data_IF_944582028510
#
_entry.id   IF_944582028510
#
_cell.length_a   1.000
_cell.length_b   1.000
_cell.length_c   1.000
_cell.angle_alpha   90.00
_cell.angle_beta   90.00
_cell.angle_gamma   90.00
#
_symmetry.space_group_name_H-M   'P 1'
#
loop_
_entity.id
_entity.type
_entity.pdbx_description
1 polymer ?
#
# COMPACT_ATOMS: atom_id res chain seq x y z
N UNK A 1 19.04 10.22 -19.15
CA UNK A 1 17.31 11.13 -20.15
C UNK A 1 16.27 10.12 -20.10
N UNK A 2 15.18 10.99 -19.81
CA UNK A 2 14.38 9.99 -20.35
C UNK A 2 12.88 11.38 -21.13
N UNK A 3 12.38 11.19 -21.64
CA UNK A 3 11.49 12.10 -22.12
C UNK A 3 9.29 11.21 -22.15
N UNK A 4 8.72 11.90 -21.11
CA UNK A 4 7.67 11.59 -20.71
C UNK A 4 6.35 12.48 -21.31
N UNK A 5 5.42 11.52 -21.77
CA UNK A 5 4.37 12.31 -21.67
C UNK A 5 3.02 11.53 -22.01
N UNK A 6 1.69 12.01 -22.35
CA UNK A 6 0.73 11.44 -22.50
C UNK A 6 -0.03 11.31 -23.70
N UNK A 7 -0.26 10.22 -24.41
CA UNK A 7 -1.19 10.24 -25.94
C UNK A 7 -2.18 9.00 -25.65
N UNK A 8 -2.63 8.99 -26.83
CA UNK A 8 -3.31 8.13 -27.16
C UNK A 8 -2.70 6.59 -28.16
N UNK A 9 -3.23 5.40 -27.71
CA UNK A 9 -2.25 4.22 -28.19
C UNK A 9 -3.53 3.65 -29.37
N UNK A 10 -3.90 3.29 -30.14
CA UNK A 10 -4.79 2.61 -31.30
C UNK A 10 -3.62 1.62 -31.88
N UNK A 11 -4.61 0.55 -31.64
CA UNK A 11 -4.36 -1.02 -32.79
C UNK A 11 -5.42 -0.67 -33.88
N UNK A 12 -5.82 -1.89 -34.37
CA UNK A 12 -6.51 -2.11 -35.16
C UNK A 12 -7.99 -1.63 -35.00
N UNK A 13 -8.22 -1.97 -33.96
CA UNK A 13 -10.08 -1.43 -33.37
C UNK A 13 -10.15 -0.45 -32.61
N UNK A 14 -9.09 -0.93 -31.42
CA UNK A 14 -9.25 -0.33 -30.33
C UNK A 14 -8.49 1.23 -29.67
N UNK A 15 -8.78 1.47 -28.71
CA UNK A 15 -8.08 2.79 -28.61
C UNK A 15 -8.02 3.13 -27.08
N UNK A 16 -6.68 3.10 -26.51
CA UNK A 16 -6.60 3.31 -25.50
C UNK A 16 -5.51 4.64 -24.63
N UNK A 17 -5.58 4.94 -23.58
CA UNK A 17 -4.58 6.12 -22.90
C UNK A 17 -3.39 5.51 -22.97
N UNK A 18 -2.40 6.28 -23.13
CA UNK A 18 -1.17 5.55 -23.10
C UNK A 18 -0.28 6.69 -22.38
N UNK A 19 0.46 6.34 -21.59
CA UNK A 19 1.89 7.44 -20.94
C UNK A 19 3.03 6.40 -21.73
N UNK A 20 3.59 7.68 -22.50
CA UNK A 20 5.03 7.27 -23.16
C UNK A 20 6.27 7.82 -22.56
N UNK A 21 6.84 6.74 -22.81
CA UNK A 21 8.43 6.93 -22.26
C UNK A 21 9.55 6.62 -23.31
N UNK A 22 9.90 7.86 -23.75
CA UNK A 22 10.90 7.87 -24.30
C UNK A 22 12.56 7.39 -23.49
N UNK A 23 12.93 6.77 -23.43
CA UNK A 23 14.04 5.83 -22.89
C UNK A 23 15.70 5.67 -24.16
N UNK A 24 16.34 5.50 -23.21
CA UNK A 24 17.60 5.10 -24.37
C UNK A 24 17.42 3.52 -24.56
N UNK A 25 17.97 3.30 -25.90
CA UNK A 25 17.32 2.04 -26.30
C UNK A 25 18.06 0.94 -25.44
N UNK A 26 19.41 1.05 -24.86
CA UNK A 26 20.17 0.02 -24.15
C UNK A 26 19.85 0.29 -22.57
N UNK A 27 19.24 1.19 -22.15
CA UNK A 27 18.51 0.95 -20.55
C UNK A 27 18.43 -0.42 -20.10
N UNK A 28 17.59 -1.34 -20.67
CA UNK A 28 17.27 -2.55 -20.20
C UNK A 28 18.64 -3.38 -19.72
N UNK A 29 19.40 -3.53 -20.61
CA UNK A 29 20.57 -4.11 -20.51
C UNK A 29 21.82 -3.05 -19.76
N UNK A 30 21.67 -2.01 -19.67
CA UNK A 30 22.91 -1.07 -18.47
C UNK A 30 22.12 -1.62 -16.69
N UNK A 31 20.62 -0.88 -16.94
CA UNK A 31 20.33 -0.77 -15.41
C UNK A 31 19.63 -2.09 -15.05
N UNK A 32 20.23 -2.77 -14.23
CA UNK A 32 19.91 -4.67 -13.68
C UNK A 32 18.61 -4.42 -12.60
N UNK A 33 18.51 -2.90 -12.15
CA UNK A 33 17.36 -2.42 -11.32
C UNK A 33 16.20 -2.46 -12.23
N UNK A 34 15.76 -1.84 -13.04
CA UNK A 34 15.15 -1.34 -14.15
C UNK A 34 15.05 -2.64 -14.77
N UNK A 35 15.65 -3.52 -15.09
CA UNK A 35 15.64 -4.73 -16.06
C UNK A 35 14.81 -6.12 -14.80
N UNK A 36 14.90 -5.74 -13.57
CA UNK A 36 14.34 -6.73 -12.97
C UNK A 36 12.95 -6.52 -12.75
N UNK A 37 12.09 -4.65 -12.80
CA UNK A 37 10.89 -4.65 -13.08
C UNK A 37 9.92 -5.40 -13.31
N UNK A 38 10.24 -5.93 -14.64
CA UNK A 38 9.70 -6.81 -15.97
C UNK A 38 10.06 -8.07 -16.05
N UNK A 39 8.69 -8.11 -16.59
CA UNK A 39 8.75 -9.96 -17.09
C UNK A 39 8.11 -9.85 -18.49
N UNK A 40 9.47 -10.19 -19.24
CA UNK A 40 8.62 -10.40 -20.92
C UNK A 40 7.39 -11.37 -21.20
N UNK A 41 6.07 -11.13 -20.99
CA UNK A 41 5.38 -11.95 -21.57
C UNK A 41 5.12 -12.13 -23.32
N UNK A 42 5.74 -11.32 -24.08
CA UNK A 42 6.11 -12.14 -25.77
C UNK A 42 6.80 -11.30 -26.11
N UNK A 43 7.97 -11.47 -26.85
CA UNK A 43 8.98 -10.88 -27.95
C UNK A 43 10.32 -10.77 -26.63
N UNK A 44 10.88 -9.06 -26.81
CA UNK A 44 12.29 -9.35 -26.71
C UNK A 44 12.11 -7.26 -26.32
N UNK A 45 13.13 -6.90 -25.45
CA UNK A 45 13.16 -5.40 -25.44
C UNK A 45 14.96 -5.02 -26.27
N UNK A 46 13.96 -4.59 -27.61
CA UNK A 46 14.53 -3.81 -28.85
C UNK A 46 13.82 -2.91 -29.18
N UNK A 47 15.14 -1.52 -28.25
CA UNK A 47 14.36 -0.04 -28.90
C UNK A 47 15.90 0.41 -29.46
N UNK A 48 16.86 -0.38 -30.27
CA UNK A 48 17.67 0.02 -30.95
C UNK A 48 17.31 0.64 -32.45
N UNK A 49 16.30 -0.13 -32.92
CA UNK A 49 15.68 0.70 -34.08
C UNK A 49 14.81 1.79 -33.55
N UNK A 50 14.70 2.63 -34.62
CA UNK A 50 13.72 3.50 -34.91
C UNK A 50 12.25 3.12 -35.00
N UNK A 51 11.26 4.01 -34.34
CA UNK A 51 9.60 2.82 -34.91
C UNK A 51 9.41 1.94 -34.07
N UNK A 52 10.23 1.05 -33.21
CA UNK A 52 10.08 0.19 -32.21
C UNK A 52 9.45 0.19 -31.23
N UNK A 53 8.89 -0.27 -30.05
CA UNK A 53 8.17 -0.19 -29.01
C UNK A 53 8.10 -1.18 -28.39
N UNK A 54 8.39 -1.35 -26.82
CA UNK A 54 7.93 -2.08 -26.15
C UNK A 54 6.65 -1.53 -24.84
N UNK A 55 5.08 -2.56 -25.31
CA UNK A 55 4.56 -1.91 -24.57
C UNK A 55 3.65 -3.01 -23.00
N UNK A 56 3.06 -2.33 -22.57
CA UNK A 56 2.46 -3.31 -21.50
C UNK A 56 1.48 -4.00 -21.98
N UNK A 57 1.89 -5.56 -20.75
CA UNK A 57 1.12 -6.72 -21.17
C UNK A 57 -1.05 -5.90 -21.25
N UNK A 58 -1.55 -4.82 -20.45
CA UNK A 58 -2.78 -4.62 -20.67
C UNK A 58 -2.68 -3.97 -21.34
N UNK A 59 -1.81 -2.99 -22.19
CA UNK A 59 -2.31 -2.32 -23.33
C UNK A 59 -2.75 -3.29 -24.26
N UNK A 60 -1.48 -4.38 -24.72
CA UNK A 60 -1.33 -5.55 -25.70
C UNK A 60 -3.06 -5.80 -25.51
N UNK A 61 -3.45 -6.19 -24.05
CA UNK A 61 -4.56 -7.11 -24.30
C UNK A 61 -6.07 -5.84 -24.60
N UNK A 62 -6.19 -4.90 -24.37
CA UNK A 62 -6.82 -3.74 -24.32
C UNK A 62 -7.07 -3.97 -26.34
N UNK A 63 -5.54 -3.67 -26.57
CA UNK A 63 -5.70 -3.47 -28.18
C UNK A 63 -5.68 -4.30 -29.23
N UNK A 64 -5.71 -5.93 -28.41
CA UNK A 64 -5.21 -6.79 -29.72
C UNK A 64 -4.25 -7.00 -30.16
N UNK A 65 -3.38 -6.82 -29.57
CA UNK A 65 -1.73 -6.40 -30.32
C UNK A 65 -1.07 -7.50 -29.95
N UNK A 66 0.12 -8.03 -30.79
CA UNK A 66 1.02 -9.01 -30.33
C UNK A 66 2.71 -8.97 -30.57
N UNK A 67 3.03 -9.34 -30.59
CA UNK A 67 4.76 -8.67 -31.03
C UNK A 67 5.00 -9.07 -32.33
N UNK A 68 5.55 -7.72 -33.03
CA UNK A 68 5.45 -7.97 -34.76
C UNK A 68 4.53 -6.79 -35.05
N UNK A 69 3.24 -6.72 -34.55
CA UNK A 69 2.22 -5.94 -34.80
C UNK A 69 2.29 -4.38 -34.93
N UNK A 70 1.45 -4.02 -35.62
CA UNK A 70 1.87 -1.98 -35.17
C UNK A 70 1.02 -1.33 -34.66
N UNK A 71 1.41 -0.10 -33.44
CA UNK A 71 1.22 0.26 -32.59
C UNK A 71 0.79 1.82 -32.94
N UNK A 72 -0.37 2.26 -33.13
CA UNK A 72 -0.32 3.88 -33.71
C UNK A 72 -0.18 4.89 -32.46
N UNK A 73 0.43 5.68 -32.24
CA UNK A 73 0.73 6.39 -31.37
C UNK A 73 -0.38 7.89 -31.63
N UNK A 74 -0.90 8.56 -30.99
CA UNK A 74 -1.59 9.70 -31.11
C UNK A 74 -1.68 11.03 -30.33
N UNK A 75 -1.07 11.72 -30.85
CA UNK A 75 -1.11 13.26 -29.94
C UNK A 75 -1.56 13.94 -30.49
N UNK A 76 -1.73 14.96 -29.50
CA UNK A 76 -2.84 16.44 -30.33
C UNK A 76 -1.66 17.66 -30.01
N UNK A 77 -1.35 18.27 -31.44
CA UNK A 77 -0.62 19.44 -31.15
C UNK A 77 -1.99 21.07 -31.66
N UNK A 78 -1.45 21.60 -29.93
CA UNK A 78 -2.05 23.08 -31.10
C UNK A 78 -1.17 23.94 -31.56
N UNK A 79 -1.45 23.68 -32.73
CA UNK A 79 -0.90 25.17 -33.76
C UNK A 79 -1.80 26.00 -33.60
N UNK A 80 -1.44 27.40 -33.55
CA UNK A 80 -2.18 28.64 -33.19
C UNK A 80 -3.56 28.53 -32.56
N UNK A 81 -4.60 28.36 -33.05
CA UNK A 81 -5.95 27.83 -32.80
C UNK A 81 -6.73 26.86 -33.25
N UNK A 82 -5.64 25.86 -33.85
CA UNK A 82 -6.53 24.43 -34.42
C UNK A 82 -5.51 23.67 -33.34
N UNK A 83 -6.74 22.46 -33.13
CA UNK A 83 -5.55 21.03 -32.87
C UNK A 83 -5.41 20.17 -33.80
N UNK A 84 -4.14 19.87 -33.64
CA UNK A 84 -4.16 18.86 -35.31
C UNK A 84 -3.45 17.42 -34.02
N UNK A 85 -4.22 16.69 -34.88
CA UNK A 85 -3.99 14.68 -34.51
C UNK A 85 -2.47 14.46 -35.08
N UNK A 86 -1.23 14.49 -34.75
CA UNK A 86 -0.21 13.76 -35.11
C UNK A 86 -0.20 12.78 -34.88
N UNK A 87 0.24 11.31 -35.78
CA UNK A 87 -0.20 9.90 -35.76
C UNK A 87 1.49 9.62 -36.09
N UNK A 88 1.96 8.72 -35.17
CA UNK A 88 3.15 8.02 -35.55
C UNK A 88 3.03 6.88 -35.17
N UNK A 89 3.21 5.60 -35.94
CA UNK A 89 3.36 4.27 -36.20
C UNK A 89 4.90 3.38 -35.58
N UNK A 90 4.38 2.75 -34.59
CA UNK A 90 5.89 1.51 -33.96
C UNK A 90 5.36 0.50 -34.31
N UNK A 91 6.30 -0.37 -34.38
CA UNK A 91 6.18 -1.51 -34.60
C UNK A 91 6.63 -2.60 -32.95
N UNK A 92 5.56 -3.57 -32.77
CA UNK A 92 5.37 -4.03 -31.50
C UNK A 92 6.87 -4.54 -30.87
N UNK A 93 7.89 -4.73 -30.46
CA UNK A 93 9.22 -5.30 -30.40
C UNK A 93 8.70 -6.56 -29.06
N UNK A 94 8.50 -6.04 -27.94
CA UNK A 94 8.03 -6.47 -26.74
C UNK A 94 6.47 -6.66 -26.11
N UNK A 95 6.22 -7.58 -25.55
CA UNK A 95 5.25 -6.67 -24.37
C UNK A 95 5.70 -7.16 -23.05
N UNK A 96 5.65 -6.59 -22.04
CA UNK A 96 6.02 -6.50 -20.69
C UNK A 96 5.06 -6.11 -19.54
N UNK A 97 5.15 -6.96 -18.43
CA UNK A 97 4.44 -6.74 -17.51
C UNK A 97 5.32 -6.31 -16.21
N UNK A 98 4.87 -5.48 -15.51
CA UNK A 98 5.71 -4.99 -14.12
C UNK A 98 4.79 -5.78 -13.32
N UNK A 99 3.88 -6.19 -13.36
CA UNK A 99 3.45 -7.00 -11.97
C UNK A 99 2.13 -5.89 -12.07
N UNK A 100 1.97 -4.98 -11.60
CA UNK A 100 0.88 -3.73 -11.54
C UNK A 100 0.08 -3.19 -12.82
N UNK A 101 -0.52 -3.96 -13.03
CA UNK A 101 -1.64 -3.61 -13.68
C UNK A 101 -1.82 -1.89 -14.49
N UNK A 102 -2.12 -1.32 -13.35
CA UNK A 102 -2.28 0.11 -13.62
C UNK A 102 -1.22 0.72 -14.51
N UNK A 103 0.02 0.58 -14.14
CA UNK A 103 1.22 0.76 -15.50
C UNK A 103 0.79 -0.01 -16.83
N UNK A 104 1.08 -1.36 -16.30
CA UNK A 104 1.01 -2.25 -17.24
C UNK A 104 -0.04 -1.53 -18.97
N UNK A 105 -1.34 -1.04 -18.58
CA UNK A 105 -2.35 -0.66 -18.78
C UNK A 105 -2.19 0.79 -19.77
N UNK A 106 -1.07 1.76 -18.99
CA UNK A 106 -0.38 2.67 -19.53
C UNK A 106 0.98 3.03 -20.30
N UNK A 107 1.52 2.38 -19.79
CA UNK A 107 3.08 2.48 -20.28
C UNK A 107 3.26 1.93 -21.74
N UNK A 108 3.87 2.37 -22.62
CA UNK A 108 4.62 2.42 -23.66
C UNK A 108 5.71 3.08 -23.72
N UNK A 109 6.89 1.95 -24.03
CA UNK A 109 8.24 2.64 -24.53
C UNK A 109 8.96 2.48 -25.60
N UNK A 110 9.25 3.52 -25.84
CA UNK A 110 9.83 3.71 -27.35
C UNK A 110 11.14 4.45 -26.94
N UNK A 111 11.89 4.31 -28.14
CA UNK A 111 13.29 4.97 -28.47
C UNK A 111 13.12 6.27 -28.12
N UNK A 112 14.26 7.10 -27.66
CA UNK A 112 14.31 8.62 -26.93
C UNK A 112 13.98 9.37 -28.28
N UNK A 113 15.05 9.72 -29.17
CA UNK A 113 14.55 10.18 -30.50
C UNK A 113 12.96 10.35 -30.61
N UNK A 114 12.57 8.94 -31.18
CA UNK A 114 11.20 9.21 -31.41
C UNK A 114 10.02 9.61 -30.61
N UNK A 115 10.67 9.88 -29.37
CA UNK A 115 9.93 10.31 -28.24
C UNK A 115 9.48 11.47 -28.87
N UNK A 116 9.70 12.51 -29.17
CA UNK A 116 9.75 14.19 -29.69
C UNK A 116 9.00 13.97 -30.63
N UNK A 117 8.81 13.20 -31.47
CA UNK A 117 7.78 12.82 -32.65
C UNK A 117 6.63 13.09 -32.04
N UNK A 118 6.34 11.80 -31.36
CA UNK A 118 5.10 11.19 -30.75
C UNK A 118 4.37 12.07 -29.63
N UNK A 119 5.16 12.53 -28.99
CA UNK A 119 4.41 13.55 -27.40
C UNK A 119 4.62 14.67 -27.63
N UNK A 120 3.31 15.59 -27.43
CA UNK A 120 2.97 16.72 -27.90
C UNK A 120 4.02 17.68 -26.69
N UNK A 121 4.08 18.50 -27.61
CA UNK A 121 4.54 19.85 -27.01
C UNK A 121 5.03 20.04 -25.46
N UNK A 122 3.09 20.75 -25.39
CA UNK A 122 2.40 20.80 -24.37
C UNK A 122 2.40 19.78 -23.37
N UNK A 123 2.08 18.49 -23.40
CA UNK A 123 2.14 17.50 -22.58
C UNK A 123 4.15 16.55 -22.20
N UNK A 124 4.64 16.97 -23.00
CA UNK A 124 6.37 16.61 -22.76
C UNK A 124 6.81 17.13 -21.14
N UNK A 125 7.43 16.37 -20.65
CA UNK A 125 8.13 16.40 -19.47
C UNK A 125 9.52 15.89 -20.56
N UNK A 126 10.54 16.74 -20.02
CA UNK A 126 11.56 15.94 -20.03
C UNK A 126 12.51 15.75 -18.71
N UNK A 127 12.99 14.50 -18.32
CA UNK A 127 13.65 14.35 -17.12
C UNK A 127 14.99 13.96 -17.08
N UNK A 128 16.05 14.14 -16.30
CA UNK A 128 17.40 12.99 -16.29
C UNK A 128 17.04 12.91 -14.41
N UNK A 129 17.14 11.23 -14.90
CA UNK A 129 17.02 10.65 -13.64
C UNK A 129 17.89 10.10 -13.27
N UNK A 130 18.61 10.69 -11.89
CA UNK A 130 19.75 9.64 -11.24
C UNK A 130 19.32 8.88 -10.27
N UNK A 131 19.84 7.96 -9.92
CA UNK A 131 20.12 7.09 -9.33
C UNK A 131 21.16 7.00 -8.32
N UNK A 132 20.28 6.34 -6.71
CA UNK A 132 20.79 6.45 -5.48
C UNK A 132 20.76 5.31 -5.53
N UNK A 133 22.43 4.82 -4.48
CA UNK A 133 22.33 3.48 -4.08
C UNK A 133 20.99 3.17 -2.69
N UNK A 134 20.58 4.04 -1.97
CA UNK A 134 20.02 3.75 -1.48
C UNK A 134 18.57 4.93 -1.09
N UNK A 135 17.68 5.01 -1.69
CA UNK A 135 16.74 6.46 -2.35
C UNK A 135 15.82 6.47 -0.88
N UNK A 136 15.75 5.17 0.11
CA UNK A 136 14.34 4.89 1.24
C UNK A 136 15.93 5.71 2.24
N UNK A 137 17.13 5.73 2.41
CA UNK A 137 17.49 6.39 3.42
C UNK A 137 17.30 7.94 3.69
N UNK A 138 17.97 8.71 5.54
CA UNK A 138 17.93 9.72 5.50
C UNK A 138 18.65 10.66 4.84
N UNK A 139 19.92 9.82 3.78
CA UNK A 139 20.92 10.69 3.44
C UNK A 139 20.01 11.49 2.01
N UNK A 140 19.05 10.73 1.86
CA UNK A 140 18.58 11.47 0.41
C UNK A 140 18.42 12.66 0.42
N UNK A 141 17.99 13.43 1.28
CA UNK A 141 18.02 14.95 1.42
C UNK A 141 19.05 15.80 1.08
N UNK A 142 20.31 15.49 1.44
CA UNK A 142 21.48 15.78 1.56
C UNK A 142 21.64 16.10 -0.20
N UNK A 143 21.63 14.62 -0.43
CA UNK A 143 22.17 14.27 -2.17
C UNK A 143 21.43 15.35 -2.86
N UNK A 144 19.81 14.90 -2.66
CA UNK A 144 18.62 16.20 -3.38
C UNK A 144 19.69 18.00 -3.53
N UNK A 145 20.26 18.05 -2.13
CA UNK A 145 21.12 19.28 -1.88
C UNK A 145 21.93 19.56 -2.57
N UNK A 146 22.65 18.66 -2.80
CA UNK A 146 24.25 19.12 -3.48
C UNK A 146 23.75 19.09 -4.94
N UNK A 147 22.78 17.91 -5.33
CA UNK A 147 22.50 18.55 -6.98
C UNK A 147 21.61 19.39 -6.93
N UNK A 148 20.81 20.09 -5.98
CA UNK A 148 20.38 21.59 -6.00
C UNK A 148 21.63 22.84 -6.41
N UNK A 149 22.60 22.28 -5.36
CA UNK A 149 23.96 23.51 -5.30
C UNK A 149 23.85 23.17 -6.97
N UNK A 150 24.76 21.99 -7.15
CA UNK A 150 25.46 21.70 -8.85
C UNK A 150 24.81 22.61 -9.93
N UNK A 151 23.30 22.19 -9.84
CA UNK A 151 22.27 23.03 -10.79
C UNK A 151 22.48 24.80 -10.47
N UNK A 152 22.26 24.70 -9.37
CA UNK A 152 21.95 26.69 -9.04
C UNK A 152 23.55 27.36 -9.94
N UNK A 153 24.75 26.69 -9.99
CA UNK A 153 25.90 26.97 -10.68
C UNK A 153 26.11 26.52 -12.06
N UNK A 154 25.25 26.08 -12.07
CA UNK A 154 25.66 25.54 -14.03
C UNK A 154 23.63 25.96 -14.81
N UNK A 155 24.20 27.26 -15.84
CA UNK A 155 22.92 27.85 -16.55
C UNK A 155 22.21 27.37 -17.50
N UNK A 156 23.02 25.82 -17.66
CA UNK A 156 22.13 24.97 -18.55
C UNK A 156 20.72 24.14 -17.05
N UNK A 157 20.77 24.57 -16.26
CA UNK A 157 19.76 24.15 -15.29
C UNK A 157 19.00 24.92 -14.55
N UNK A 158 19.11 25.46 -14.87
CA UNK A 158 18.47 27.49 -14.08
C UNK A 158 17.06 27.47 -13.99
N UNK A 159 16.70 26.36 -14.98
CA UNK A 159 14.73 26.64 -15.10
C UNK A 159 14.25 25.39 -14.48
N UNK A 160 15.47 24.20 -13.97
CA UNK A 160 15.05 22.78 -13.78
C UNK A 160 14.44 22.34 -12.43
N UNK A 161 13.40 21.92 -12.33
CA UNK A 161 13.22 21.52 -11.15
C UNK A 161 13.80 20.28 -10.95
N UNK A 162 14.48 20.16 -9.41
CA UNK A 162 15.16 19.36 -8.62
C UNK A 162 14.05 18.41 -8.29
N UNK A 163 13.80 17.51 -8.08
CA UNK A 163 12.36 16.64 -7.22
C UNK A 163 13.04 15.13 -6.77
N UNK A 164 13.13 15.44 -5.43
CA UNK A 164 13.33 13.82 -5.37
C UNK A 164 12.01 12.72 -5.73
N UNK A 165 12.32 11.56 -5.45
CA UNK A 165 10.79 10.66 -6.02
C UNK A 165 9.71 10.76 -5.06
N UNK A 166 10.02 11.39 -3.42
CA UNK A 166 9.12 10.94 -2.52
C UNK A 166 8.16 12.82 -2.68
N UNK A 167 8.55 13.76 -3.41
CA UNK A 167 8.38 14.81 -4.09
C UNK A 167 7.44 14.74 -5.07
N UNK A 168 8.19 13.89 -5.95
CA UNK A 168 7.36 13.72 -7.37
C UNK A 168 6.07 12.93 -7.20
N UNK A 169 6.57 12.11 -6.43
CA UNK A 169 5.08 11.31 -5.99
C UNK A 169 4.20 11.59 -4.70
N UNK A 170 4.40 13.48 -4.59
CA UNK A 170 4.07 13.48 -3.22
C UNK A 170 2.42 13.43 -3.41
N UNK A 171 2.00 13.15 -4.54
CA UNK A 171 0.10 13.53 -4.29
C UNK A 171 -0.60 11.92 -4.06
N UNK A 172 0.03 11.12 -4.11
CA UNK A 172 0.07 9.23 -3.96
C UNK A 172 0.34 9.22 -2.47
N UNK A 173 1.73 9.57 -2.39
CA UNK A 173 2.60 9.51 -0.81
C UNK A 173 1.22 9.83 0.48
N UNK A 174 0.88 11.07 0.00
CA UNK A 174 -0.33 11.63 1.04
C UNK A 174 -1.37 10.92 0.96
N UNK A 175 -2.28 10.64 -0.20
CA UNK A 175 -3.50 9.30 -0.22
C UNK A 175 -3.23 8.28 0.35
N UNK A 176 -1.89 7.71 0.39
CA UNK A 176 -1.30 6.61 1.40
C UNK A 176 -1.28 6.60 2.83
N UNK A 177 -0.62 8.12 3.10
CA UNK A 177 -0.53 8.55 4.43
C UNK A 177 -2.15 8.47 5.02
N UNK A 178 -3.33 9.10 4.15
CA UNK A 178 -4.81 9.20 4.51
C UNK A 178 -5.27 7.89 4.92
N UNK A 179 -5.04 7.12 4.09
CA UNK A 179 -5.11 5.59 4.37
C UNK A 179 -4.93 4.93 5.32
N UNK A 180 -3.81 5.27 5.59
CA UNK A 180 -3.20 4.95 7.06
C UNK A 180 -3.92 5.18 8.23
N UNK A 181 -3.62 6.70 8.32
CA UNK A 181 -4.34 7.20 9.52
C UNK A 181 -5.54 6.78 9.51
N UNK A 182 -6.64 6.82 8.89
CA UNK A 182 -8.10 5.86 8.91
C UNK A 182 -7.39 4.50 9.01
N UNK A 183 -7.17 4.06 8.93
CA UNK A 183 -7.07 2.37 9.60
C UNK A 183 -6.43 2.54 10.87
N UNK A 184 -5.55 3.41 10.98
CA UNK A 184 -5.44 4.13 12.64
C UNK A 184 -6.48 3.87 13.89
N UNK A 185 -7.40 5.05 13.06
CA UNK A 185 -8.43 5.53 13.43
C UNK A 185 -9.28 4.00 13.51
N UNK A 186 -9.67 3.32 13.03
CA UNK A 186 -10.15 2.47 12.85
C UNK A 186 -9.67 1.49 14.26
N UNK A 187 -8.51 0.79 13.91
CA UNK A 187 -7.57 0.18 15.00
C UNK A 187 -7.82 0.17 16.10
N UNK A 188 -7.85 1.66 16.53
CA UNK A 188 -8.30 2.62 17.59
C UNK A 188 -9.94 2.46 18.70
N UNK A 189 -10.56 2.33 17.33
CA UNK A 189 -12.01 2.21 17.47
C UNK A 189 -12.37 0.76 18.46
N UNK A 190 -11.81 -0.27 17.34
CA UNK A 190 -12.03 -1.53 18.38
C UNK A 190 -11.17 -1.78 19.13
N UNK A 191 -9.74 -1.00 19.86
CA UNK A 191 -9.54 -1.49 21.43
C UNK A 191 -10.11 -0.83 22.09
N UNK A 192 -10.93 0.41 21.50
CA UNK A 192 -11.94 1.30 22.58
C UNK A 192 -12.89 -0.37 22.79
N UNK A 193 -13.70 -0.56 21.90
CA UNK A 193 -14.42 -1.76 22.35
C UNK A 193 -14.39 -2.76 22.90
N UNK A 194 -13.19 -3.10 22.72
CA UNK A 194 -12.51 -4.55 23.63
C UNK A 194 -12.40 -4.25 25.04
N UNK A 195 -11.83 -2.86 25.03
CA UNK A 195 -11.40 -2.25 26.47
C UNK A 195 -12.59 -2.26 27.37
N UNK A 196 -13.86 -1.64 27.06
CA UNK A 196 -15.30 -1.62 27.71
C UNK A 196 -15.61 -3.31 27.83
N UNK A 197 -15.73 -4.11 26.94
CA UNK A 197 -15.17 -5.92 26.83
C UNK A 197 -15.21 -6.44 28.38
N UNK A 198 -13.22 -5.51 28.42
CA UNK A 198 -12.54 -6.13 30.02
C UNK A 198 -13.32 -5.31 30.34
N UNK A 199 -13.57 -4.20 30.91
CA UNK A 199 -14.16 -3.56 32.23
C UNK A 199 -15.65 -4.34 32.74
N UNK A 200 -16.62 -4.33 31.04
CA UNK A 200 -17.59 -5.33 31.81
C UNK A 200 -17.22 -6.66 32.57
N UNK A 201 -16.76 -7.30 31.62
CA UNK A 201 -16.00 -9.04 32.39
C UNK A 201 -15.99 -8.69 33.79
N UNK A 202 -14.60 -7.27 34.20
CA UNK A 202 -14.24 -7.40 35.11
C UNK A 202 -15.45 -7.11 36.47
N UNK A 203 -16.16 -6.00 36.27
CA UNK A 203 -17.47 -5.70 36.65
C UNK A 203 -18.19 -6.91 37.36
N UNK A 204 -18.22 -7.91 36.09
CA UNK A 204 -19.18 -8.96 36.18
C UNK A 204 -18.48 -9.82 37.83
N UNK A 205 -17.39 -10.37 36.97
CA UNK A 205 -16.83 -10.98 38.40
C UNK A 205 -16.51 -10.27 39.31
N UNK A 206 -16.68 -8.95 40.18
CA UNK A 206 -16.49 -8.31 40.89
C UNK A 206 -17.91 -8.87 41.60
N UNK A 207 -18.81 -8.62 40.53
CA UNK A 207 -20.35 -8.63 41.13
C UNK A 207 -20.59 -10.06 41.92
N UNK A 208 -20.15 -11.02 41.22
CA UNK A 208 -20.18 -12.32 42.05
C UNK A 208 -19.71 -12.97 42.78
N UNK A 209 -18.25 -12.46 43.07
CA UNK A 209 -17.44 -12.35 43.98
C UNK A 209 -17.99 -11.58 44.94
N UNK A 210 -18.68 -10.75 45.33
CA UNK A 210 -19.18 -9.79 46.43
C UNK A 210 -18.96 -10.85 47.80
N UNK A 211 -19.69 -11.45 48.14
CA UNK A 211 -19.97 -11.68 49.10
C UNK A 211 -18.19 -12.78 50.26
N UNK A 212 -17.69 -13.26 48.91
CA UNK A 212 -16.21 -13.04 49.10
C UNK A 212 -15.16 -12.18 49.37
N UNK A 213 -15.56 -11.16 48.58
CA UNK A 213 -14.82 -9.68 49.28
C UNK A 213 -15.35 -9.15 50.76
N UNK A 214 -16.83 -9.34 50.78
CA UNK A 214 -16.98 -8.46 51.96
C UNK A 214 -16.65 -9.73 52.93
N UNK A 215 -16.07 -11.31 53.10
CA UNK A 215 -15.65 -11.87 54.24
C UNK A 215 -14.14 -11.53 54.34
N UNK A 216 -13.33 -11.33 53.20
CA UNK A 216 -11.99 -11.00 52.95
C UNK A 216 -12.08 -10.20 53.77
N UNK A 217 -12.41 -8.93 53.36
CA UNK A 217 -12.70 -7.34 54.50
C UNK A 217 -12.91 -7.60 55.73
N UNK A 218 -13.61 -8.63 56.32
CA UNK A 218 -13.98 -8.81 57.69
C UNK A 218 -12.77 -9.49 58.13
N UNK A 219 -12.30 -9.85 57.90
CA UNK A 219 -10.80 -10.66 57.83
C UNK A 219 -9.60 -9.77 58.30
N UNK A 220 -9.83 -8.51 57.38
CA UNK A 220 -8.63 -7.21 57.96
C UNK A 220 -8.30 -6.64 56.47
N UNK A 221 -8.69 -7.60 55.29
CA UNK A 221 -8.08 -7.34 53.71
C UNK A 221 -8.61 -5.83 53.61
N UNK A 222 -7.62 -4.71 53.05
CA UNK A 222 -7.79 -3.38 52.83
C UNK A 222 -8.39 -3.74 51.81
N UNK A 223 -9.15 -2.18 51.33
CA UNK A 223 -9.25 -1.87 50.18
C UNK A 223 -8.17 -1.88 49.01
N UNK A 224 -7.22 -1.41 48.96
CA UNK A 224 -6.00 -1.29 47.76
C UNK A 224 -5.66 -2.58 48.02
N UNK A 225 -5.70 -3.97 48.73
CA UNK A 225 -5.27 -5.16 48.31
C UNK A 225 -6.36 -5.86 47.51
N UNK A 226 -7.78 -5.17 48.08
CA UNK A 226 -8.66 -6.09 46.97
C UNK A 226 -8.73 -5.52 45.23
N UNK A 227 -8.58 -4.06 45.39
CA UNK A 227 -8.37 -3.04 44.03
C UNK A 227 -7.35 -3.88 43.24
N UNK A 228 -6.04 -4.35 43.85
CA UNK A 228 -4.81 -4.25 43.32
C UNK A 228 -4.93 -6.09 42.49
N UNK A 229 -5.54 -7.03 43.26
CA UNK A 229 -5.80 -8.17 43.19
C UNK A 229 -6.93 -8.61 41.77
N UNK A 230 -7.83 -7.47 41.51
CA UNK A 230 -8.76 -7.26 40.32
C UNK A 230 -8.19 -6.63 39.34
N UNK A 231 -7.41 -5.92 39.50
CA UNK A 231 -6.23 -5.12 38.50
C UNK A 231 -5.24 -6.46 38.06
N UNK A 232 -4.70 -6.86 38.37
CA UNK A 232 -3.90 -7.98 38.11
C UNK A 232 -4.96 -8.88 37.09
N UNK A 233 -5.99 -9.17 38.20
CA UNK A 233 -7.21 -10.03 37.39
C UNK A 233 -7.22 -9.78 35.76
N UNK A 234 -7.80 -8.70 35.15
CA UNK A 234 -8.17 -7.53 34.07
C UNK A 234 -6.80 -8.04 33.50
N UNK A 235 -5.49 -7.51 34.03
CA UNK A 235 -3.76 -7.61 33.00
C UNK A 235 -3.82 -8.81 32.71
N UNK A 236 -3.94 -9.81 33.48
CA UNK A 236 -3.52 -11.27 33.32
C UNK A 236 -4.59 -11.64 32.24
N UNK A 237 -6.08 -11.18 31.96
CA UNK A 237 -6.71 -11.58 30.94
C UNK A 237 -6.30 -11.28 29.79
N UNK A 238 -6.26 -9.81 29.68
CA UNK A 238 -4.98 -9.27 28.60
C UNK A 238 -3.82 -9.34 27.76
N UNK A 239 -3.32 -9.91 28.68
CA UNK A 239 -1.81 -10.70 28.68
C UNK A 239 -2.21 -12.12 28.03
N UNK A 240 -3.20 -13.20 28.35
CA UNK A 240 -3.81 -14.32 28.18
C UNK A 240 -4.12 -14.14 26.13
N UNK A 241 -4.89 -13.05 26.28
CA UNK A 241 -5.36 -12.57 25.31
C UNK A 241 -4.58 -12.12 24.04
N UNK A 242 -3.74 -11.63 24.62
CA UNK A 242 -2.13 -10.96 23.87
C UNK A 242 -1.15 -12.42 23.45
N UNK A 243 -1.23 -13.42 24.02
CA UNK A 243 -0.49 -14.96 23.36
C UNK A 243 -1.28 -15.32 22.68
N UNK A 244 -2.24 -15.29 22.82
CA UNK A 244 -3.15 -15.95 21.26
C UNK A 244 -3.46 -14.67 20.27
N UNK A 245 -3.62 -13.91 20.67
CA UNK A 245 -4.13 -12.67 19.50
C UNK A 245 -2.92 -12.83 18.40
N UNK A 246 -1.58 -12.43 19.34
CA UNK A 246 -0.06 -11.75 18.40
C UNK A 246 0.21 -12.88 17.43
N UNK A 247 0.25 -14.17 17.57
CA UNK A 247 0.37 -15.42 17.10
C UNK A 247 -0.85 -15.56 15.66
N UNK A 248 -1.80 -15.65 16.22
CA UNK A 248 -2.78 -15.80 15.12
C UNK A 248 -2.80 -14.55 14.24
N UNK A 249 -2.57 -13.35 14.50
CA UNK A 249 -2.65 -12.19 13.94
C UNK A 249 -1.34 -12.09 13.07
N UNK A 250 -0.31 -12.67 13.41
CA UNK A 250 1.25 -12.64 12.66
C UNK A 250 0.87 -13.74 11.87
N UNK A 251 0.04 -14.70 11.76
CA UNK A 251 0.40 -15.90 10.98
C UNK A 251 -0.84 -15.19 9.57
N UNK A 252 -1.97 -14.92 10.15
CA UNK A 252 -2.49 -14.37 9.12
C UNK A 252 -2.59 -13.55 8.56
N UNK A 253 -1.69 -12.69 8.88
CA UNK A 253 -0.73 -11.57 7.95
C UNK A 253 0.28 -12.30 6.67
N UNK A 254 1.05 -13.40 7.51
CA UNK A 254 1.74 -13.73 6.57
C UNK A 254 0.99 -14.62 5.42
N UNK A 255 0.05 -14.76 5.79
CA UNK A 255 -0.41 -16.04 4.90
C UNK A 255 -1.66 -15.40 4.28
N UNK A 256 -1.95 -13.89 4.28
CA UNK A 256 -2.99 -13.20 3.87
C UNK A 256 -3.20 -13.50 1.89
N UNK A 257 -2.30 -13.88 1.49
CA UNK A 257 -2.42 -13.90 -0.13
C UNK A 257 -3.06 -15.58 -0.12
N UNK A 258 -2.18 -16.50 0.38
CA UNK A 258 -3.18 -17.54 0.15
C UNK A 258 -4.70 -18.17 0.45
N UNK A 259 -4.59 -16.60 2.19
CA UNK A 259 -6.18 -16.55 2.33
C UNK A 259 -7.13 -16.02 1.60
N UNK A 260 -6.64 -15.18 0.25
CA UNK A 260 -7.30 -14.28 -0.80
C UNK A 260 -7.63 -15.20 -1.48
N UNK A 261 -6.74 -15.68 -2.13
CA UNK A 261 -7.06 -17.18 -2.82
C UNK A 261 -7.75 -17.97 -2.66
N UNK A 262 -8.15 -18.65 -1.26
CA UNK A 262 -8.53 -19.39 -0.78
C UNK A 262 -10.31 -18.92 -0.88
N UNK A 263 -10.67 -17.57 -0.62
CA UNK A 263 -11.81 -16.96 -0.59
C UNK A 263 -12.30 -16.83 -1.58
N UNK A 264 -11.38 -16.75 -2.76
CA UNK A 264 -11.55 -16.88 -4.05
C UNK A 264 -12.54 -18.22 -5.04
N UNK A 265 -11.48 -18.56 -4.18
CA UNK A 265 -12.04 -20.29 -4.81
C UNK A 265 -13.47 -21.04 -4.06
N UNK A 266 -13.77 -20.50 -3.29
CA UNK A 266 -14.97 -20.87 -2.47
C UNK A 266 -15.70 -19.84 -2.70
N UNK A 267 -15.88 -18.72 -2.82
CA UNK A 267 -16.49 -17.89 -3.75
C UNK A 267 -17.19 -18.28 -5.53
N UNK A 268 -15.66 -18.54 -6.12
CA UNK A 268 -16.03 -18.44 -7.56
C UNK A 268 -16.73 -20.46 -7.64
N UNK A 269 -16.67 -21.56 -6.79
CA UNK A 269 -17.42 -22.68 -6.09
C UNK A 269 -18.85 -22.36 -6.36
N UNK A 270 -19.41 -21.27 -5.19
CA UNK A 270 -20.78 -21.23 -4.94
C UNK A 270 -21.20 -20.41 -6.23
N UNK A 271 -20.52 -19.32 -7.22
CA UNK A 271 -21.06 -18.49 -7.95
C UNK A 271 -21.06 -19.58 -9.38
N UNK A 272 -20.17 -20.58 -9.46
CA UNK A 272 -19.92 -21.54 -10.73
C UNK A 272 -21.47 -21.26 -11.54
N UNK A 273 -22.17 -21.79 -10.71
CA UNK A 273 -24.09 -21.94 -11.13
C UNK A 273 -24.37 -20.93 -11.72
N UNK A 274 -23.96 -19.53 -11.61
CA UNK A 274 -24.98 -18.50 -11.98
C UNK A 274 -23.89 -17.31 -12.43
N UNK A 275 -23.00 -17.25 -12.93
CA UNK A 275 -22.13 -16.30 -13.38
C UNK A 275 -21.07 -16.76 -14.29
N UNK A 276 -20.59 -16.45 -15.77
CA UNK A 276 -19.62 -17.22 -16.62
C UNK A 276 -18.24 -15.98 -16.09
N UNK A 277 -18.24 -15.24 -15.48
CA UNK A 277 -17.31 -14.03 -14.96
C UNK A 277 -16.66 -14.59 -13.48
N UNK A 278 -15.44 -15.09 -13.32
CA UNK A 278 -15.10 -15.44 -12.38
C UNK A 278 -14.83 -14.16 -11.20
N UNK A 279 -15.18 -14.27 -10.21
CA UNK A 279 -14.96 -13.45 -9.05
C UNK A 279 -14.14 -13.31 -8.56
N UNK A 280 -12.94 -12.30 -8.78
CA UNK A 280 -11.83 -12.18 -8.11
C UNK A 280 -12.09 -11.01 -6.95
N UNK A 281 -11.17 -11.41 -5.78
CA UNK A 281 -11.58 -10.30 -4.74
C UNK A 281 -10.39 -9.45 -4.65
N UNK A 282 -9.22 -9.85 -5.34
CA UNK A 282 -8.46 -8.19 -5.71
C UNK A 282 -8.57 -8.64 -7.07
N UNK A 283 -9.20 -7.47 -7.45
CA UNK A 283 -9.13 -7.10 -9.08
C UNK A 283 -7.77 -6.78 -9.44
N UNK A 284 -7.19 -7.22 -10.35
CA UNK A 284 -5.56 -7.14 -10.74
C UNK A 284 -5.48 -5.97 -11.69
N UNK A 285 -6.21 -5.21 -12.15
CA UNK A 285 -6.60 -4.05 -12.51
C UNK A 285 -6.10 -2.85 -11.30
N UNK A 286 -6.12 -3.12 -10.47
CA UNK A 286 -6.02 -2.05 -9.17
C UNK A 286 -4.87 -2.76 -8.26
N UNK A 287 -4.78 -3.81 -8.48
CA UNK A 287 -3.87 -4.03 -7.03
C UNK A 287 -2.70 -5.49 -8.15
N UNK A 288 -1.47 -4.97 -6.78
CA UNK A 288 -0.36 -6.22 -7.10
C UNK A 288 -1.30 -7.27 -7.21
N UNK A 289 -0.20 -8.09 -8.00
CA UNK A 289 -0.71 -9.44 -7.40
C UNK A 289 -0.30 -10.79 -6.77
N UNK A 290 0.06 -9.58 -6.13
CA UNK A 290 0.91 -10.63 -4.76
C UNK A 290 1.10 -9.24 -3.68
N UNK A 291 0.10 -9.07 -2.40
CA UNK A 291 0.33 -8.76 -1.63
C UNK A 291 1.65 -8.50 -0.79
N UNK A 292 2.60 -7.03 -0.92
CA UNK A 292 4.00 -7.22 -0.39
C UNK A 292 3.51 -7.10 1.03
N UNK A 293 3.29 -8.56 2.61
CA UNK A 293 3.34 -8.43 3.80
C UNK A 293 4.86 -7.91 4.11
N UNK A 294 4.91 -6.81 5.03
CA UNK A 294 6.42 -6.72 5.68
C UNK A 294 5.70 -6.55 7.24
N UNK A 295 6.21 -7.95 8.40
CA UNK A 295 5.76 -7.85 9.45
C UNK A 295 7.40 -7.08 10.15
N UNK A 296 6.93 -5.70 10.70
CA UNK A 296 7.52 -5.33 11.37
C UNK A 296 7.46 -5.74 13.04
N UNK A 297 8.60 -6.56 13.66
CA UNK A 297 8.61 -6.85 15.18
C UNK A 297 8.87 -5.64 15.80
N UNK A 298 9.16 -4.31 15.50
CA UNK A 298 9.17 -3.08 16.39
C UNK A 298 7.99 -3.18 16.68
N UNK A 299 7.22 -3.10 15.66
CA UNK A 299 5.44 -2.35 15.73
C UNK A 299 4.93 -3.40 16.87
N UNK A 300 5.06 -4.65 16.46
CA UNK A 300 4.63 -5.89 16.67
C UNK A 300 4.70 -5.32 18.75
N UNK A 301 5.84 -5.50 19.07
CA UNK A 301 6.21 -5.25 20.42
C UNK A 301 5.38 -3.51 21.42
N UNK A 302 5.91 -2.73 20.59
CA UNK A 302 4.73 -1.56 20.87
C UNK A 302 3.43 -1.61 20.85
N UNK A 303 2.77 -2.34 20.19
CA UNK A 303 1.22 -2.85 20.18
C UNK A 303 1.04 -4.30 21.68
N UNK A 304 2.12 -5.05 21.72
CA UNK A 304 1.79 -5.44 22.98
C UNK A 304 2.11 -4.76 24.69
N UNK A 305 2.93 -4.01 24.22
CA UNK A 305 3.14 -3.07 25.22
C UNK A 305 1.78 -1.90 25.64
N UNK A 306 1.56 -1.48 24.61
CA UNK A 306 0.32 -0.50 24.82
C UNK A 306 -0.87 -1.24 25.11
N UNK A 307 -1.13 -2.53 24.64
CA UNK A 307 -2.59 -2.97 24.81
C UNK A 307 -2.09 -3.67 26.13
N UNK A 308 -1.12 -4.12 26.86
CA UNK A 308 -0.95 -4.72 27.98
C UNK A 308 -1.32 -3.60 29.52
N UNK A 309 -0.80 -2.26 28.93
CA UNK A 309 -0.72 -1.04 29.81
C UNK A 309 -2.24 -0.43 29.40
N UNK A 310 -2.97 -0.36 28.15
CA UNK A 310 -4.34 -0.27 28.06
C UNK A 310 -5.03 -1.13 29.24
N UNK A 311 -4.89 -2.94 28.72
CA UNK A 311 -5.50 -3.15 29.76
C UNK A 311 -5.70 -3.39 31.11
N UNK A 312 -4.56 -2.79 31.99
CA UNK A 312 -4.42 -2.44 33.44
C UNK A 312 -5.14 -1.23 33.40
N UNK A 313 -4.91 -0.22 32.65
CA UNK A 313 -5.87 1.09 33.09
C UNK A 313 -6.91 0.72 32.59
N UNK A 314 -7.63 0.00 31.83
CA UNK A 314 -9.22 0.07 31.89
C UNK A 314 -9.56 -0.86 32.98
N UNK A 315 -8.81 -1.76 33.53
CA UNK A 315 -9.31 -2.62 34.66
C UNK A 315 -9.26 -2.08 36.03
N UNK A 316 -8.48 -0.54 36.04
CA UNK A 316 -8.65 0.23 37.16
C UNK A 316 -10.01 1.08 37.64
N UNK A 317 -10.66 0.73 37.06
CA UNK A 317 -12.02 2.04 37.11
C UNK A 317 -13.11 0.79 37.63
N UNK A 318 -13.39 -0.37 37.22
CA UNK A 318 -14.03 -1.62 38.18
C UNK A 318 -13.36 -2.05 39.38
N UNK A 319 -12.46 -2.37 39.36
CA UNK A 319 -11.34 -2.86 40.51
C UNK A 319 -11.39 -1.89 41.70
N UNK A 320 -11.30 -0.35 40.95
CA UNK A 320 -11.48 0.67 42.57
C UNK A 320 -12.91 0.48 42.95
N UNK A 321 -13.76 0.19 42.41
CA UNK A 321 -15.03 -0.16 42.75
C UNK A 321 -15.54 -1.00 43.75
N UNK A 322 -14.75 -1.95 43.05
CA UNK A 322 -14.65 -3.10 44.06
C UNK A 322 -13.83 -3.16 45.75
N UNK A 323 -13.56 -2.65 45.43
CA UNK A 323 -12.58 -2.44 46.61
C UNK A 323 -13.04 -1.41 47.61
N UNK A 324 -14.54 -0.43 47.22
CA UNK A 324 -15.02 0.84 47.74
C UNK A 324 -16.18 -0.16 48.12
N UNK A 325 -16.34 -1.16 47.64
CA UNK A 325 -17.80 -1.93 48.38
C UNK A 325 -17.79 -1.96 49.82
N UNK A 326 -19.08 -1.37 50.36
CA UNK A 326 -19.37 -1.43 51.86
C UNK A 326 -20.01 -2.72 52.83
N UNK A 327 -19.42 -3.03 53.44
CA UNK A 327 -19.76 -4.52 53.65
C UNK A 327 -21.54 -4.73 54.37
N UNK A 328 -21.18 -3.56 54.74
CA UNK A 328 -23.12 -3.18 55.38
C UNK A 328 -23.89 -3.67 54.39
N UNK A 329 -23.67 -3.05 53.08
CA UNK A 329 -24.90 -3.24 52.07
C UNK A 329 -24.74 -4.41 51.36
N UNK A 330 -23.97 -5.51 51.55
CA UNK A 330 -23.85 -6.76 51.21
C UNK A 330 -24.01 -8.02 52.22
N UNK A 331 -23.61 -7.43 53.37
CA UNK A 331 -24.48 -8.09 54.66
C UNK A 331 -25.67 -8.09 55.11
N UNK A 332 -26.36 -7.04 54.65
CA UNK A 332 -28.02 -6.93 54.99
C UNK A 332 -28.95 -7.22 54.01
N UNK A 333 -28.02 -7.91 52.62
CA UNK A 333 -29.39 -8.17 51.61
C UNK A 333 -28.99 -10.12 51.27
N UNK A 334 -28.10 -10.82 52.86
CA UNK A 334 -28.12 -11.95 52.52
C UNK A 334 -29.70 -12.00 53.68
#
# INVERSE_FOLDING_TARGET
PEIQGTSLAAGANFRTGAFIRGVQGDIFFKDEKFSSLFKFTEGEWDLSQKRNAVIGEKIAEDLDLHAGDQIKIISVEKIKKNYVPRVVQFTVKGIVSSGYQELDALWVFVPLEDAFECISKSSRNFAICLETDDPFSDGLSRIVSDVKIFASENSAFEDSRILSWKQANADRLSNFSSTEALLVIIMVMIVLVSSINISSSVVMIVMERKKEIAILKCVGASSAEISSAFIFTGTFAGLAGLCIGVPVGVIFSAEINSIVIFIEKVVNFFTSGFSKEKFHLLDPAYYLQEIPVQISWNEIFVIIVCTTILSALVSVFPSLKAGNEKISDTLRKM
#
